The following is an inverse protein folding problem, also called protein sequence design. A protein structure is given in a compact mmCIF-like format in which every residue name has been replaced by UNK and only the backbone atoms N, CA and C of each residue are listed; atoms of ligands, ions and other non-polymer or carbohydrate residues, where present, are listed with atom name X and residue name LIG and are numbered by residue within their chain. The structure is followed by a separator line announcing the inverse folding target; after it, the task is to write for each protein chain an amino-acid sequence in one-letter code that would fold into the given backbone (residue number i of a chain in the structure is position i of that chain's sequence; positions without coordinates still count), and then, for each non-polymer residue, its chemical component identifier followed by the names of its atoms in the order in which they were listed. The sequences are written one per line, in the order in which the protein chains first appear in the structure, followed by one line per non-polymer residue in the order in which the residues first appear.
data_IF_869148074600
#
_entry.id   IF_869148074600
#
_cell.length_a   1.000
_cell.length_b   1.000
_cell.length_c   1.000
_cell.angle_alpha   90.00
_cell.angle_beta   90.00
_cell.angle_gamma   90.00
#
_symmetry.space_group_name_H-M   'P 1'
#
loop_
_entity.id
_entity.type
_entity.pdbx_description
1 polymer ?
#
# COMPACT_ATOMS: atom_id res chain seq x y z
N UNK A 1 -1.89 4.82 31.40
CA UNK A 1 -2.90 3.45 30.38
C UNK A 1 -1.78 3.21 29.16
N UNK A 2 -2.38 2.06 29.14
CA UNK A 2 -1.95 0.81 27.49
C UNK A 2 -2.59 0.80 26.70
N UNK A 3 -4.27 0.93 26.58
CA UNK A 3 -4.92 1.04 25.68
C UNK A 3 -6.02 1.98 25.71
N UNK A 4 -7.11 2.40 24.84
CA UNK A 4 -7.78 3.34 24.66
C UNK A 4 -7.54 4.51 24.19
N UNK A 5 -7.97 5.31 23.99
CA UNK A 5 -7.71 7.31 24.21
C UNK A 5 -6.93 7.74 24.85
N UNK A 6 -7.18 7.68 26.22
CA UNK A 6 -5.28 7.77 27.45
C UNK A 6 -4.04 7.44 26.53
N UNK A 7 -4.10 6.08 26.34
CA UNK A 7 -3.22 5.44 25.49
C UNK A 7 -2.81 6.39 24.21
N UNK A 8 -3.50 6.51 23.55
CA UNK A 8 -3.29 7.24 21.74
C UNK A 8 -2.69 8.73 22.67
N UNK A 9 -3.51 9.35 23.41
CA UNK A 9 -2.81 10.63 23.71
C UNK A 9 -1.33 10.52 24.26
N UNK A 10 -1.02 10.01 25.13
CA UNK A 10 0.39 9.88 25.41
C UNK A 10 1.15 9.08 24.47
N UNK A 11 0.76 8.16 23.40
CA UNK A 11 1.55 7.87 22.34
C UNK A 11 1.69 8.70 21.10
N UNK A 12 1.12 9.51 20.79
CA UNK A 12 1.54 10.82 19.74
C UNK A 12 2.09 11.74 20.65
N UNK A 13 1.81 11.99 22.03
CA UNK A 13 2.11 13.23 22.56
C UNK A 13 4.08 12.63 22.70
N UNK A 14 4.55 11.44 23.20
CA UNK A 14 5.82 11.39 23.26
C UNK A 14 6.33 11.13 21.95
N UNK A 15 5.95 11.30 20.98
CA UNK A 15 6.51 11.01 19.86
C UNK A 15 6.70 12.87 19.08
N UNK A 16 5.66 13.52 19.30
CA UNK A 16 5.17 15.17 19.42
C UNK A 16 7.09 15.50 20.12
N UNK A 17 7.20 15.13 20.86
CA UNK A 17 8.18 15.83 22.14
C UNK A 17 9.18 15.00 21.43
N UNK A 18 9.47 13.76 20.93
CA UNK A 18 10.54 13.08 20.43
C UNK A 18 10.79 14.51 19.32
N UNK A 19 10.44 14.85 18.51
CA UNK A 19 10.22 15.36 17.00
C UNK A 19 10.79 17.02 17.57
N UNK A 20 9.66 17.53 18.25
CA UNK A 20 10.61 18.88 19.19
C UNK A 20 11.85 19.09 19.39
N UNK A 21 12.12 18.14 20.31
CA UNK A 21 13.57 18.07 20.75
C UNK A 21 14.56 17.69 19.75
N UNK A 22 13.87 16.81 18.92
CA UNK A 22 15.43 16.49 18.02
C UNK A 22 15.77 18.28 17.20
N UNK A 23 14.34 18.82 16.90
CA UNK A 23 14.51 19.88 15.80
C UNK A 23 15.50 21.20 16.91
N UNK A 24 15.55 21.03 18.35
CA UNK A 24 16.03 21.85 19.05
C UNK A 24 17.42 21.52 19.32
N UNK A 25 18.08 20.66 19.21
CA UNK A 25 18.90 20.17 19.45
C UNK A 25 19.73 20.60 17.77
N UNK A 26 19.11 20.08 16.39
CA UNK A 26 19.37 20.68 15.21
C UNK A 26 19.42 22.35 15.13
N UNK A 27 19.06 22.76 16.23
CA UNK A 27 19.21 24.33 15.95
C UNK A 27 20.01 24.91 16.79
N UNK A 28 20.63 23.83 17.43
CA UNK A 28 22.04 24.74 18.42
C UNK A 28 21.38 25.29 19.82
N UNK A 29 20.13 24.66 20.14
CA UNK A 29 20.06 25.20 21.18
C UNK A 29 19.13 24.16 22.51
N UNK A 30 21.20 23.35 22.72
CA UNK A 30 21.43 22.54 23.31
C UNK A 30 21.57 22.86 25.01
N UNK A 31 21.74 24.66 25.16
CA UNK A 31 21.46 24.91 26.16
C UNK A 31 20.25 25.98 26.40
N UNK A 32 19.54 24.69 27.98
CA UNK A 32 18.76 25.73 28.82
C UNK A 32 17.02 24.83 28.66
N UNK A 33 17.33 23.71 29.26
CA UNK A 33 15.97 23.24 29.87
C UNK A 33 15.77 22.42 30.76
N UNK A 34 16.19 22.80 31.96
CA UNK A 34 15.80 22.22 33.59
C UNK A 34 14.34 21.85 33.04
N UNK A 35 14.01 20.44 33.65
CA UNK A 35 13.15 19.67 33.72
C UNK A 35 12.36 19.47 32.32
N UNK A 36 13.48 19.14 31.34
CA UNK A 36 12.83 18.52 29.51
C UNK A 36 13.28 17.83 29.42
N UNK A 37 12.85 16.55 29.23
CA UNK A 37 13.75 15.20 28.97
C UNK A 37 14.68 15.43 27.24
N UNK A 38 15.55 14.88 27.87
CA UNK A 38 16.69 14.18 26.66
C UNK A 38 16.36 13.84 25.48
N UNK A 39 16.90 13.96 24.45
CA UNK A 39 16.43 12.46 23.25
C UNK A 39 15.75 10.99 23.50
N UNK A 40 17.31 10.57 24.53
CA UNK A 40 17.21 9.30 24.89
C UNK A 40 16.74 9.34 26.18
N UNK A 41 15.93 10.01 27.32
CA UNK A 41 15.08 9.80 28.44
C UNK A 41 13.36 9.96 27.50
N UNK A 42 13.21 10.23 26.21
CA UNK A 42 11.92 10.61 25.36
C UNK A 42 12.07 8.72 24.68
N UNK A 43 12.87 8.73 23.78
CA UNK A 43 13.06 7.27 23.80
C UNK A 43 12.45 6.10 24.90
N UNK A 44 13.54 6.16 25.69
CA UNK A 44 13.48 4.92 26.86
C UNK A 44 11.89 5.50 27.25
N UNK A 45 11.10 6.79 27.63
CA UNK A 45 10.09 6.39 27.55
C UNK A 45 9.06 5.54 26.71
N UNK A 46 9.07 5.92 25.47
CA UNK A 46 8.50 5.45 23.82
C UNK A 46 9.16 3.64 24.31
N UNK A 47 10.15 3.45 24.60
CA UNK A 47 11.01 2.21 24.86
C UNK A 47 9.67 1.14 25.61
N UNK A 48 9.72 1.59 26.53
CA UNK A 48 8.66 1.29 28.01
C UNK A 48 6.59 0.79 27.60
N UNK A 49 6.94 1.65 26.02
CA UNK A 49 5.48 1.53 25.49
C UNK A 49 5.35 1.17 24.59
N UNK A 50 6.12 0.25 24.03
CA UNK A 50 6.23 -0.01 22.58
C UNK A 50 5.26 -0.70 22.34
N UNK A 51 4.72 -1.78 23.20
CA UNK A 51 3.16 -2.18 23.14
C UNK A 51 1.70 -2.00 23.22
N UNK A 52 2.04 -0.37 23.85
CA UNK A 52 1.23 0.33 23.82
C UNK A 52 0.47 0.83 22.69
N UNK A 53 -1.16 1.38 22.64
CA UNK A 53 -1.95 1.64 21.68
C UNK A 53 -1.43 2.69 21.12
N UNK A 54 -0.89 2.10 19.52
CA UNK A 54 -0.24 2.95 18.08
C UNK A 54 0.91 3.41 18.70
N UNK A 55 1.48 3.35 19.41
CA UNK A 55 2.98 3.79 19.95
C UNK A 55 4.33 3.44 18.59
N UNK A 56 4.19 2.27 18.22
CA UNK A 56 4.85 1.73 16.91
C UNK A 56 4.27 3.06 15.99
N UNK A 57 3.33 3.07 15.46
CA UNK A 57 2.33 3.74 14.17
C UNK A 57 3.11 5.12 14.20
N UNK A 58 2.65 6.09 15.31
CA UNK A 58 3.04 7.54 15.71
C UNK A 58 4.75 7.38 15.28
N UNK A 59 5.64 6.20 15.84
CA UNK A 59 6.91 6.79 15.82
C UNK A 59 7.60 6.95 14.66
N UNK A 60 6.91 5.80 13.98
CA UNK A 60 6.60 5.68 12.45
C UNK A 60 6.24 7.23 11.48
N UNK A 61 5.64 7.78 11.88
CA UNK A 61 5.55 9.38 11.43
C UNK A 61 5.93 9.88 11.63
N UNK A 62 7.33 9.73 12.26
CA UNK A 62 8.20 11.20 12.49
C UNK A 62 9.36 10.76 11.56
N UNK A 63 9.87 11.09 10.49
CA UNK A 63 10.80 11.75 9.55
C UNK A 63 12.05 11.62 10.66
N UNK A 64 11.86 12.84 11.13
CA UNK A 64 13.48 13.36 12.41
C UNK A 64 13.68 11.98 13.46
N UNK A 65 12.80 11.23 13.72
CA UNK A 65 12.84 9.76 14.43
C UNK A 65 13.60 8.82 13.53
N UNK A 66 13.25 8.86 12.19
CA UNK A 66 13.75 7.63 11.28
C UNK A 66 15.75 7.46 11.36
N UNK A 67 16.02 8.58 11.59
CA UNK A 67 17.03 8.59 11.11
C UNK A 67 18.36 8.35 12.48
N UNK A 68 17.63 8.43 13.98
CA UNK A 68 17.75 7.72 15.27
C UNK A 68 17.50 6.46 15.35
N UNK A 69 16.81 6.24 14.28
CA UNK A 69 16.23 4.48 14.46
C UNK A 69 16.77 3.84 13.36
N UNK A 70 17.20 3.96 12.52
CA UNK A 70 18.20 3.71 11.51
C UNK A 70 19.40 3.23 12.12
N UNK A 71 19.69 4.68 12.79
CA UNK A 71 21.09 4.65 13.70
C UNK A 71 21.01 3.23 14.65
N UNK A 72 20.12 2.70 15.03
CA UNK A 72 19.81 1.61 16.80
C UNK A 72 19.47 2.39 17.68
N UNK A 73 18.94 3.37 17.56
CA UNK A 73 18.73 4.74 18.89
C UNK A 73 18.04 3.60 20.14
N UNK A 74 16.59 3.06 19.51
CA UNK A 74 15.49 2.04 20.01
C UNK A 74 16.09 0.31 19.92
N UNK A 75 17.46 0.25 19.16
CA UNK A 75 17.63 -0.96 19.88
C UNK A 75 18.79 -0.76 20.85
N UNK A 76 19.18 -0.22 21.18
CA UNK A 76 19.85 0.05 22.45
C UNK A 76 19.25 0.28 23.31
N UNK A 77 18.38 1.35 23.43
CA UNK A 77 17.24 1.44 24.71
C UNK A 77 17.03 0.52 25.10
N UNK A 78 16.38 -0.86 24.01
CA UNK A 78 15.80 -2.23 24.56
C UNK A 78 16.72 -3.40 24.76
N UNK A 79 18.00 -2.88 24.96
CA UNK A 79 19.07 -3.66 24.87
C UNK A 79 18.93 -4.89 23.87
N UNK A 80 18.54 -4.91 22.64
CA UNK A 80 18.30 -5.82 21.61
C UNK A 80 19.47 -6.23 21.15
N UNK A 81 19.63 -7.74 20.64
CA UNK A 81 20.84 -8.20 20.22
C UNK A 81 20.85 -8.08 18.96
N UNK A 82 21.68 -6.89 18.58
CA UNK A 82 21.89 -5.91 17.20
C UNK A 82 22.51 -6.78 15.61
N UNK A 83 23.16 -8.13 16.31
CA UNK A 83 23.95 -9.00 15.02
C UNK A 83 22.30 -9.98 14.70
N UNK A 84 20.99 -10.09 15.40
CA UNK A 84 20.02 -10.60 15.22
C UNK A 84 18.82 -9.39 14.51
N UNK A 85 19.24 -8.47 14.62
CA UNK A 85 18.14 -6.84 14.37
C UNK A 85 18.72 -7.21 13.12
N UNK A 86 20.05 -7.26 12.55
CA UNK A 86 20.81 -6.84 11.53
C UNK A 86 20.18 -7.85 10.38
N UNK A 87 20.56 -9.00 11.37
CA UNK A 87 20.01 -10.66 9.83
C UNK A 87 18.50 -10.10 9.62
N UNK A 88 17.37 -10.29 10.68
CA UNK A 88 16.43 -10.02 10.49
C UNK A 88 16.06 -8.44 9.50
N UNK A 89 16.79 -7.63 9.57
CA UNK A 89 17.07 -6.15 8.41
C UNK A 89 17.51 -6.96 7.09
N UNK A 90 18.34 -7.10 7.21
CA UNK A 90 18.40 -7.92 5.24
C UNK A 90 17.66 -9.48 5.24
N UNK A 91 16.39 -9.78 5.91
CA UNK A 91 15.67 -10.93 5.48
C UNK A 91 14.82 -10.22 4.91
N UNK A 92 14.54 -9.01 5.72
CA UNK A 92 13.23 -7.97 5.16
C UNK A 92 13.56 -7.57 3.99
N UNK A 93 14.71 -7.03 3.80
CA UNK A 93 15.42 -6.58 2.38
C UNK A 93 14.84 -7.26 1.60
N UNK A 94 15.64 -8.52 1.39
CA UNK A 94 15.42 -9.53 0.81
C UNK A 94 14.13 -10.34 0.02
N UNK A 95 12.83 -9.95 0.98
CA UNK A 95 11.70 -9.87 0.69
C UNK A 95 11.23 -9.12 0.05
N UNK A 96 11.99 -7.74 0.52
CA UNK A 96 10.91 -6.61 -0.26
C UNK A 96 11.68 -6.70 -1.70
N UNK A 97 12.96 -6.76 -2.09
CA UNK A 97 13.32 -7.30 -3.32
C UNK A 97 12.86 -7.84 -3.86
N UNK A 98 12.71 -8.84 -3.80
CA UNK A 98 11.94 -10.38 -3.98
C UNK A 98 10.63 -10.24 -4.56
N UNK A 99 9.57 -9.22 -3.71
CA UNK A 99 9.17 -8.91 -4.02
C UNK A 99 8.62 -7.69 -5.14
N UNK A 100 9.77 -6.60 -5.06
CA UNK A 100 9.59 -5.29 -6.28
C UNK A 100 9.70 -6.13 -7.66
N UNK A 101 10.99 -7.31 -7.77
CA UNK A 101 10.98 -8.08 -8.54
C UNK A 101 9.68 -8.88 -8.85
N UNK A 102 9.01 -9.65 -8.62
CA UNK A 102 8.05 -10.66 -8.70
C UNK A 102 6.88 -10.77 -8.88
N UNK A 103 6.92 -9.70 -8.19
CA UNK A 103 4.62 -9.10 -7.75
C UNK A 103 5.05 -9.69 -6.19
N UNK A 104 3.46 -10.47 -6.26
CA UNK A 104 3.18 -10.79 -5.12
C UNK A 104 3.40 -12.38 -5.36
N UNK A 105 3.39 -13.30 -3.97
CA UNK A 105 3.73 -14.29 -4.37
C UNK A 105 2.88 -15.34 -5.31
N UNK A 106 3.40 -16.17 -5.52
CA UNK A 106 1.91 -17.46 -6.59
C UNK A 106 1.36 -17.88 -5.41
N UNK A 107 -0.48 -17.47 -6.80
CA UNK A 107 -0.95 -18.59 -5.65
C UNK A 107 -0.39 -19.82 -6.20
N UNK A 108 -1.16 -20.85 -5.85
CA UNK A 108 -1.21 -21.98 -6.28
C UNK A 108 -2.19 -22.48 -7.54
N UNK A 109 -1.33 -23.17 -8.74
CA UNK A 109 -1.90 -23.09 -9.81
C UNK A 109 -3.03 -23.52 -9.78
N UNK A 110 -3.82 -23.03 -10.16
CA UNK A 110 -5.35 -23.36 -10.34
C UNK A 110 -5.98 -22.71 -11.84
N UNK A 111 -6.57 -23.20 -12.51
CA UNK A 111 -7.31 -23.01 -13.83
C UNK A 111 -7.94 -21.60 -13.60
N UNK A 112 -8.25 -20.53 -14.33
CA UNK A 112 -9.40 -19.54 -14.47
C UNK A 112 -10.28 -20.27 -14.16
N UNK A 113 -10.78 -21.15 -14.93
CA UNK A 113 -12.58 -21.16 -14.15
C UNK A 113 -12.35 -21.72 -12.62
N UNK A 114 -11.54 -22.07 -12.20
CA UNK A 114 -12.10 -22.47 -10.83
C UNK A 114 -11.25 -21.67 -9.80
N UNK A 115 -10.66 -20.32 -10.39
CA UNK A 115 -10.90 -19.10 -9.46
C UNK A 115 -12.32 -18.53 -9.39
N UNK A 116 -12.51 -18.38 -10.95
CA UNK A 116 -14.08 -18.12 -11.32
C UNK A 116 -15.22 -19.18 -10.23
N UNK A 117 -15.21 -20.18 -10.29
CA UNK A 117 -16.39 -20.84 -9.45
C UNK A 117 -15.76 -20.49 -7.76
N UNK A 118 -14.91 -20.54 -7.62
CA UNK A 118 -14.26 -20.36 -6.21
C UNK A 118 -14.84 -18.80 -5.78
N UNK A 119 -14.55 -17.73 -6.42
CA UNK A 119 -15.23 -16.52 -6.30
C UNK A 119 -16.61 -16.65 -6.50
N UNK A 120 -17.23 -16.93 -7.49
CA UNK A 120 -18.73 -17.08 -7.07
C UNK A 120 -19.28 -17.82 -6.02
N UNK A 121 -18.53 -18.96 -5.60
CA UNK A 121 -19.20 -19.78 -4.35
C UNK A 121 -18.98 -18.98 -3.13
N UNK A 122 -17.95 -18.27 -3.14
CA UNK A 122 -17.57 -17.95 -1.79
C UNK A 122 -18.72 -16.20 -1.79
N UNK A 123 -18.70 -15.35 -2.90
CA UNK A 123 -19.65 -14.64 -3.41
C UNK A 123 -20.97 -15.25 -2.75
N UNK A 124 -21.95 -15.63 -3.18
CA UNK A 124 -23.24 -16.10 -2.77
C UNK A 124 -23.48 -16.63 -1.53
N UNK A 125 -22.38 -17.89 -1.11
CA UNK A 125 -22.86 -18.49 0.04
C UNK A 125 -22.01 -17.48 1.69
N UNK A 126 -21.07 -17.02 1.28
CA UNK A 126 -20.63 -16.66 2.64
C UNK A 126 -21.16 -15.64 3.28
N UNK A 127 -21.63 -16.02 4.99
CA UNK A 127 -22.90 -14.96 5.80
C UNK A 127 -22.06 -13.21 5.47
N UNK A 128 -21.22 -13.07 5.53
CA UNK A 128 -20.87 -11.75 5.71
C UNK A 128 -21.35 -11.08 4.24
N UNK A 129 -21.31 -11.82 3.20
CA UNK A 129 -21.26 -11.03 1.52
C UNK A 129 -23.11 -11.29 1.80
N UNK A 130 -23.54 -11.93 2.22
CA UNK A 130 -24.82 -11.74 1.95
C UNK A 130 -25.66 -10.89 3.34
N UNK A 131 -24.90 -10.57 4.57
CA UNK A 131 -25.53 -9.62 5.30
C UNK A 131 -24.75 -8.23 4.38
N UNK A 132 -24.05 -8.24 3.46
CA UNK A 132 -23.62 -6.70 2.79
C UNK A 132 -24.98 -6.48 1.60
N UNK A 133 -25.34 -7.61 0.73
CA UNK A 133 -26.26 -7.08 0.16
C UNK A 133 -27.83 -6.88 0.68
N UNK A 134 -27.49 -7.42 1.67
CA UNK A 134 -29.24 -6.98 2.59
C UNK A 134 -28.86 -5.90 3.21
N UNK A 135 -28.26 -5.13 3.36
CA UNK A 135 -27.64 -4.21 3.92
C UNK A 135 -27.83 -2.78 2.60
N UNK A 136 -27.44 -3.24 1.91
CA UNK A 136 -27.38 -2.30 0.56
C UNK A 136 -28.89 -2.25 -0.18
N UNK A 137 -30.08 -3.49 0.55
CA UNK A 137 -31.24 -3.75 -0.35
C UNK A 137 -30.92 -4.25 -1.98
N UNK A 138 -29.51 -4.72 -2.29
CA UNK A 138 -29.37 -5.46 -3.74
C UNK A 138 -30.00 -7.44 -3.74
N UNK A 139 -30.35 -7.86 -4.57
CA UNK A 139 -30.71 -8.76 -4.74
C UNK A 139 -29.20 -9.37 -4.64
N UNK A 140 -29.08 -10.38 -4.02
CA UNK A 140 -27.99 -11.58 -3.93
C UNK A 140 -28.04 -11.99 -5.86
N UNK A 141 -26.49 -12.12 -6.53
CA UNK A 141 -26.65 -12.87 -7.15
C UNK A 141 -26.49 -13.93 -7.60
N UNK A 142 -27.22 -14.36 -8.65
CA UNK A 142 -27.20 -15.82 -9.17
C UNK A 142 -25.71 -16.45 -9.53
N UNK A 143 -24.89 -15.54 -9.83
CA UNK A 143 -23.88 -15.84 -10.87
C UNK A 143 -23.04 -14.31 -11.11
N UNK A 144 -22.00 -14.50 -10.97
CA UNK A 144 -21.03 -13.07 -11.53
C UNK A 144 -20.31 -12.72 -12.47
N UNK A 145 -20.25 -14.24 -13.16
CA UNK A 145 -19.46 -14.14 -14.58
C UNK A 145 -20.58 -14.00 -15.32
N UNK A 146 -20.17 -14.03 -16.86
CA UNK A 146 -20.55 -13.07 -17.65
C UNK A 146 -20.50 -14.22 -19.01
N UNK A 147 -21.04 -13.87 -20.27
CA UNK A 147 -20.91 -15.10 -21.57
C UNK A 147 -19.34 -14.54 -21.65
N UNK A 148 -18.96 -15.89 -21.86
CA UNK A 148 -16.98 -14.93 -22.31
C UNK A 148 -17.53 -14.23 -23.46
N UNK A 149 -16.18 -13.22 -23.62
CA UNK A 149 -15.73 -12.86 -25.06
C UNK A 149 -15.14 -13.68 -26.04
N UNK A 150 -15.34 -12.95 -27.35
CA UNK A 150 -14.98 -13.79 -28.44
C UNK A 150 -13.33 -13.13 -28.65
N UNK A 151 -12.10 -14.57 -29.16
CA UNK A 151 -10.97 -13.33 -29.76
C UNK A 151 -11.37 -12.05 -30.46
N UNK A 152 -12.15 -12.14 -31.30
CA UNK A 152 -12.36 -10.76 -31.92
C UNK A 152 -12.94 -9.85 -31.63
N UNK A 153 -13.42 -9.99 -30.44
CA UNK A 153 -14.17 -8.87 -29.52
C UNK A 153 -12.93 -8.26 -28.90
N UNK A 154 -11.92 -9.14 -28.80
CA UNK A 154 -11.13 -8.84 -27.90
C UNK A 154 -9.81 -7.89 -28.62
N UNK A 155 -10.02 -8.69 -30.04
CA UNK A 155 -8.63 -8.15 -30.62
C UNK A 155 -9.15 -7.08 -31.54
N UNK A 156 -10.47 -6.43 -31.43
CA UNK A 156 -11.10 -5.15 -32.20
C UNK A 156 -10.91 -3.95 -31.22
N UNK A 157 -10.57 -4.44 -29.73
CA UNK A 157 -10.94 -3.60 -28.68
C UNK A 157 -9.08 -3.00 -28.22
N UNK A 158 -8.28 -4.25 -28.69
CA UNK A 158 -6.80 -4.00 -28.70
C UNK A 158 -6.26 -3.42 -29.27
N UNK A 159 -7.39 -3.17 -30.93
CA UNK A 159 -6.88 -2.24 -32.26
C UNK A 159 -7.09 -0.86 -31.95
N UNK A 160 -8.58 -0.12 -30.95
CA UNK A 160 -9.16 0.53 -30.38
C UNK A 160 -8.37 1.09 -29.36
N UNK A 161 -7.88 0.54 -28.41
CA UNK A 161 -7.16 1.31 -27.61
C UNK A 161 -5.87 1.28 -27.90
N UNK A 162 -5.06 0.33 -29.24
CA UNK A 162 -3.39 0.88 -29.50
C UNK A 162 -2.59 0.00 -29.08
N UNK A 163 -2.97 -1.26 -28.09
CA UNK A 163 -2.06 -1.89 -27.51
C UNK A 163 -2.46 -2.98 -27.14
N UNK A 164 -1.52 -4.08 -26.49
CA UNK A 164 -2.00 -5.94 -26.60
C UNK A 164 -2.47 -5.92 -25.25
N UNK A 165 -3.39 -6.56 -24.85
CA UNK A 165 -3.70 -6.58 -23.39
C UNK A 165 -3.20 -7.83 -23.04
N UNK A 166 -2.98 -7.59 -21.59
CA UNK A 166 -1.85 -8.88 -20.94
C UNK A 166 -2.33 -10.25 -21.19
N UNK A 167 -1.76 -11.06 -21.00
CA UNK A 167 -2.13 -12.36 -21.91
C UNK A 167 -3.21 -13.28 -20.95
N UNK A 168 -2.66 -13.29 -19.24
CA UNK A 168 -3.88 -13.65 -18.33
C UNK A 168 -5.23 -12.60 -18.35
N UNK A 169 -5.12 -11.60 -18.40
CA UNK A 169 -6.33 -11.00 -18.70
C UNK A 169 -7.33 -11.22 -19.72
N UNK A 170 -6.76 -11.24 -20.79
CA UNK A 170 -7.34 -11.98 -22.29
C UNK A 170 -7.97 -13.63 -21.47
N UNK A 171 -7.37 -14.21 -21.17
CA UNK A 171 -7.98 -15.80 -20.32
C UNK A 171 -8.92 -14.92 -19.66
N UNK A 172 -9.17 -14.72 -18.74
CA UNK A 172 -9.92 -14.29 -18.02
C UNK A 172 -11.31 -13.40 -18.65
N UNK A 173 -10.93 -12.66 -20.18
CA UNK A 173 -12.18 -12.55 -20.70
C UNK A 173 -12.33 -13.29 -21.28
N UNK A 174 -12.03 -14.26 -21.71
CA UNK A 174 -12.47 -15.43 -22.86
C UNK A 174 -12.85 -16.31 -21.66
N UNK A 175 -13.24 -16.52 -20.39
CA UNK A 175 -13.54 -17.30 -19.57
C UNK A 175 -15.17 -15.85 -19.28
N UNK A 176 -15.21 -15.19 -18.72
CA UNK A 176 -16.16 -14.25 -18.40
C UNK A 176 -15.72 -12.68 -18.78
N UNK A 177 -16.61 -12.55 -20.05
CA UNK A 177 -16.74 -10.72 -20.59
C UNK A 177 -17.02 -10.09 -19.39
N UNK A 178 -15.85 -9.75 -18.51
CA UNK A 178 -16.44 -8.84 -17.23
C UNK A 178 -16.92 -9.94 -16.42
N UNK A 179 -16.93 -9.16 -14.68
CA UNK A 179 -17.74 -9.95 -13.69
C UNK A 179 -17.82 -9.25 -12.83
N UNK A 180 -19.02 -9.72 -11.80
CA UNK A 180 -19.57 -8.68 -10.67
C UNK A 180 -18.68 -8.85 -9.56
N UNK A 181 -19.03 -8.16 -8.64
CA UNK A 181 -18.76 -7.80 -7.65
C UNK A 181 -18.55 -8.90 -6.46
N UNK A 182 -17.07 -9.70 -6.35
CA UNK A 182 -17.34 -10.94 -5.88
C UNK A 182 -16.56 -10.41 -4.14
N UNK A 183 -17.11 -10.95 -3.42
CA UNK A 183 -16.51 -11.06 -1.97
C UNK A 183 -15.65 -11.54 -1.71
N UNK A 184 -14.17 -10.60 -1.26
CA UNK A 184 -13.21 -10.35 -0.83
C UNK A 184 -12.54 -10.82 0.59
N UNK A 185 -13.52 -11.34 1.13
CA UNK A 185 -13.62 -11.37 2.57
C UNK A 185 -13.79 -10.83 3.82
N UNK A 186 -13.89 -9.53 3.15
CA UNK A 186 -14.16 -8.48 3.99
C UNK A 186 -15.18 -7.46 3.67
N UNK A 187 -14.87 -7.15 2.18
CA UNK A 187 -15.77 -6.06 1.86
C UNK A 187 -16.03 -6.79 -0.05
N UNK A 188 -16.94 -6.14 -0.72
CA UNK A 188 -17.16 -6.86 -1.88
C UNK A 188 -15.52 -6.06 -2.85
N UNK A 189 -15.12 -6.52 -3.57
CA UNK A 189 -14.51 -6.01 -4.16
C UNK A 189 -14.84 -5.56 -5.54
N UNK A 190 -14.35 -4.47 -6.67
CA UNK A 190 -14.78 -3.16 -7.51
C UNK A 190 -15.31 -4.91 -8.50
N UNK A 191 -16.18 -4.27 -9.02
CA UNK A 191 -16.47 -5.00 -9.96
C UNK A 191 -15.48 -4.73 -11.89
N UNK A 192 -15.81 -5.65 -12.88
CA UNK A 192 -14.52 -6.00 -13.96
C UNK A 192 -15.26 -5.89 -15.39
N UNK A 193 -15.20 -5.16 -15.69
CA UNK A 193 -15.48 -4.49 -16.95
C UNK A 193 -15.47 -5.74 -18.37
N UNK A 194 -16.80 -5.45 -19.04
CA UNK A 194 -16.74 -6.24 -20.30
C UNK A 194 -15.85 -5.59 -20.94
N UNK A 195 -15.80 -6.50 -22.42
CA UNK A 195 -14.50 -5.80 -22.85
C UNK A 195 -15.00 -4.43 -23.59
N UNK A 196 -16.20 -4.48 -24.19
CA UNK A 196 -16.79 -3.22 -24.58
C UNK A 196 -16.77 -1.76 -23.61
N UNK A 197 -16.38 -2.20 -22.23
CA UNK A 197 -16.22 -1.10 -21.17
C UNK A 197 -14.79 -0.55 -21.06
N UNK A 198 -14.27 -1.65 -21.69
CA UNK A 198 -12.80 -0.95 -21.41
C UNK A 198 -12.18 0.29 -22.30
N UNK A 199 -11.32 1.43 -21.63
CA UNK A 199 -11.37 2.44 -21.55
C UNK A 199 -9.40 2.88 -21.30
N UNK A 200 -9.25 4.02 -22.02
CA UNK A 200 -8.25 4.88 -21.59
C UNK A 200 -9.15 5.72 -20.33
N UNK A 201 -8.11 5.92 -19.61
CA UNK A 201 -8.20 6.91 -18.63
C UNK A 201 -8.72 8.42 -19.72
N UNK A 202 -10.01 9.33 -19.45
CA UNK A 202 -9.99 10.47 -20.12
C UNK A 202 -9.36 12.07 -19.69
N UNK A 203 -8.89 12.61 -20.47
CA UNK A 203 -7.94 14.02 -20.01
C UNK A 203 -8.58 14.64 -19.14
N UNK A 204 -10.15 14.66 -19.15
CA UNK A 204 -10.77 15.13 -17.40
C UNK A 204 -10.65 14.17 -16.41
N UNK A 205 -9.70 13.31 -16.07
CA UNK A 205 -9.25 12.36 -15.58
C UNK A 205 -8.10 12.62 -14.49
N UNK A 206 -7.67 14.03 -15.09
CA UNK A 206 -6.39 14.00 -14.66
C UNK A 206 -6.26 13.32 -13.03
N UNK A 207 -6.68 14.23 -12.06
CA UNK A 207 -6.73 13.62 -10.87
C UNK A 207 -6.69 11.85 -10.71
N UNK A 208 -6.74 11.06 -11.38
CA UNK A 208 -6.09 9.73 -11.07
C UNK A 208 -4.74 9.66 -11.69
N UNK A 209 -4.39 10.17 -12.75
CA UNK A 209 -3.32 10.18 -13.15
C UNK A 209 -2.45 11.09 -12.52
N UNK A 210 -2.26 11.43 -12.06
CA UNK A 210 -1.93 12.35 -11.17
C UNK A 210 -1.25 12.07 -9.33
N UNK A 211 -2.49 10.58 -9.47
CA UNK A 211 -2.01 9.94 -7.79
C UNK A 211 -0.27 8.91 -7.98
N UNK A 212 -0.26 9.50 -6.52
CA UNK A 212 1.13 8.37 -6.56
C UNK A 212 0.86 7.08 -6.41
N UNK A 213 1.75 6.36 -7.75
CA UNK A 213 1.52 5.02 -7.57
C UNK A 213 2.58 4.13 -6.44
N UNK A 214 1.76 3.18 -5.50
CA UNK A 214 2.41 2.84 -4.62
C UNK A 214 2.44 1.19 -5.02
N UNK A 215 3.77 0.85 -5.26
CA UNK A 215 3.92 -0.88 -5.31
C UNK A 215 5.01 -0.92 -4.76
N UNK A 216 5.14 -2.30 -3.59
CA UNK A 216 4.65 -3.34 -4.24
C UNK A 216 3.63 -3.07 -2.64
N UNK A 217 3.12 -2.25 -1.85
CA UNK A 217 2.39 -1.78 -1.34
C UNK A 217 1.99 -0.40 -0.87
N UNK A 218 0.65 -0.22 -0.42
CA UNK A 218 0.48 1.14 0.65
C UNK A 218 1.44 1.93 0.73
N UNK A 219 2.15 2.97 0.34
CA UNK A 219 3.15 3.91 1.04
C UNK A 219 2.59 5.19 1.09
N UNK A 220 1.22 5.29 1.55
CA UNK A 220 0.93 6.60 1.96
C UNK A 220 1.68 7.40 3.08
N UNK A 221 1.81 6.61 4.02
CA UNK A 221 2.51 7.38 5.10
C UNK A 221 3.91 7.79 5.02
N UNK A 222 4.56 7.12 3.85
CA UNK A 222 5.63 7.58 3.64
C UNK A 222 5.37 9.00 2.67
N UNK A 223 4.54 9.36 1.57
CA UNK A 223 4.22 10.17 0.19
C UNK A 223 3.76 11.18 1.19
N UNK A 224 2.94 11.27 2.36
CA UNK A 224 2.03 12.32 2.75
C UNK A 224 2.27 13.12 3.63
N UNK A 225 3.44 12.52 4.67
CA UNK A 225 3.80 13.23 5.55
C UNK A 225 5.68 14.32 5.54
N UNK A 226 5.77 14.25 3.96
CA UNK A 226 7.54 14.75 4.16
C UNK A 226 6.70 16.05 4.10
N UNK A 227 7.70 16.98 4.60
CA UNK A 227 7.75 18.75 4.30
C UNK A 227 8.03 18.70 2.85
N UNK A 228 8.78 18.02 2.50
CA UNK A 228 8.68 18.14 0.89
C UNK A 228 8.53 16.69 -0.38
N UNK A 229 7.63 16.85 -0.86
CA UNK A 229 6.97 15.92 -1.40
C UNK A 229 7.95 15.38 -2.65
N UNK A 230 8.20 14.06 -1.74
CA UNK A 230 9.59 13.37 -2.56
C UNK A 230 8.85 12.94 -3.79
N UNK A 231 9.72 13.35 -5.04
CA UNK A 231 9.11 13.24 -5.73
C UNK A 231 8.89 11.67 -6.53
N UNK A 232 7.60 11.13 -6.17
CA UNK A 232 7.52 9.97 -6.12
C UNK A 232 6.93 9.62 -7.49
N UNK A 233 6.85 8.48 -8.42
CA UNK A 233 6.29 7.90 -10.00
C UNK A 233 4.91 8.05 -9.22
N UNK A 234 4.04 8.99 -10.19
CA UNK A 234 2.84 8.71 -10.32
C UNK A 234 2.13 7.94 -11.65
N UNK A 235 0.79 7.35 -11.12
CA UNK A 235 0.17 6.27 -11.99
C UNK A 235 0.12 6.89 -13.34
N UNK A 236 -0.23 7.97 -13.77
CA UNK A 236 0.38 8.18 -15.36
C UNK A 236 -0.84 7.76 -15.99
N UNK A 237 -0.67 7.67 -17.03
CA UNK A 237 -1.79 6.99 -18.36
C UNK A 237 -2.07 5.39 -17.89
N UNK A 238 -3.85 5.44 -17.64
CA UNK A 238 -3.97 3.79 -17.69
C UNK A 238 -4.95 3.38 -18.08
N UNK A 239 -5.78 2.19 -17.81
CA UNK A 239 -6.25 2.08 -19.03
C UNK A 239 -7.61 1.20 -17.62
N UNK A 240 -8.98 1.60 -17.56
CA UNK A 240 -9.53 1.24 -16.34
C UNK A 240 -10.52 -0.16 -16.78
N UNK A 241 -10.50 -1.15 -16.14
CA UNK A 241 -10.89 -2.35 -16.16
C UNK A 241 -12.37 -2.98 -15.19
N UNK A 242 -12.50 -2.19 -14.36
CA UNK A 242 -12.91 -2.44 -13.50
C UNK A 242 -13.67 -0.82 -12.38
N UNK A 243 -14.59 -0.64 -11.77
CA UNK A 243 -14.68 0.40 -10.63
C UNK A 243 -15.92 -0.21 -9.77
N UNK A 244 -16.08 0.32 -8.62
CA UNK A 244 -17.42 0.06 -7.77
C UNK A 244 -16.82 1.56 -6.95
N UNK A 245 -17.73 1.89 -6.84
CA UNK A 245 -18.23 3.33 -6.13
C UNK A 245 -16.39 4.49 -6.17
N UNK A 246 -15.83 4.50 -5.24
CA UNK A 246 -14.32 5.42 -5.24
C UNK A 246 -13.56 4.44 -5.62
N UNK A 247 -13.90 2.93 -5.64
CA UNK A 247 -12.59 1.77 -6.08
C UNK A 247 -12.14 1.60 -7.47
N UNK A 248 -11.28 1.75 -8.19
CA UNK A 248 -11.14 1.59 -9.44
C UNK A 248 -10.00 0.54 -9.47
N UNK A 249 -10.12 -0.34 -10.46
CA UNK A 249 -9.34 -1.37 -11.31
C UNK A 249 -8.47 -1.07 -12.36
N UNK A 250 -7.05 -0.58 -12.61
CA UNK A 250 -6.43 -0.24 -13.73
C UNK A 250 -5.33 -0.97 -14.09
N UNK A 251 -5.21 -1.32 -15.23
CA UNK A 251 -4.35 -1.95 -16.59
C UNK A 251 -3.02 -0.45 -16.20
N UNK A 252 -1.39 -1.20 -15.18
CA UNK A 252 -0.66 0.20 -15.43
C UNK A 252 0.58 -0.19 -17.06
N UNK A 253 1.10 0.47 -17.72
CA UNK A 253 1.82 0.00 -18.65
C UNK A 253 2.78 0.03 -17.70
N UNK A 254 4.28 -1.37 -18.16
CA UNK A 254 5.13 -1.57 -17.25
C UNK A 254 6.35 -0.99 -17.14
N UNK A 255 6.54 0.65 -17.73
CA UNK A 255 7.32 1.41 -17.90
C UNK A 255 6.92 2.31 -16.60
N UNK A 256 5.75 2.61 -16.11
CA UNK A 256 5.81 3.43 -15.04
C UNK A 256 5.90 2.58 -13.26
N UNK A 257 5.53 1.33 -13.60
CA UNK A 257 5.95 0.20 -12.67
C UNK A 257 7.09 -0.16 -12.45
N UNK A 258 8.45 0.14 -13.90
CA UNK A 258 9.23 0.20 -13.56
C UNK A 258 10.24 1.53 -13.09
N UNK A 259 9.16 2.80 -13.27
CA UNK A 259 9.98 3.98 -12.55
C UNK A 259 9.98 3.94 -10.79
N UNK A 260 8.60 3.02 -10.36
CA UNK A 260 8.80 2.77 -9.44
C UNK A 260 9.84 2.04 -8.13
N UNK A 261 10.22 0.63 -9.48
CA UNK A 261 10.92 -0.08 -8.98
C UNK A 261 12.26 0.47 -8.34
N UNK A 262 12.56 1.23 -9.86
CA UNK A 262 14.03 1.97 -9.83
C UNK A 262 13.84 3.32 -8.55
N UNK A 263 12.58 3.72 -8.32
CA UNK A 263 12.77 4.93 -7.09
C UNK A 263 12.90 4.45 -5.77
N UNK A 264 12.11 3.13 -5.68
CA UNK A 264 12.58 2.36 -4.05
C UNK A 264 14.10 1.56 -4.01
N UNK A 265 14.53 1.21 -5.81
CA UNK A 265 15.64 1.03 -5.46
C UNK A 265 16.91 1.98 -5.10
N UNK A 266 16.32 3.47 -5.97
CA UNK A 266 17.53 4.56 -5.69
C UNK A 266 17.48 4.44 -3.76
N UNK A 267 16.51 4.21 -3.09
CA UNK A 267 15.82 4.49 -1.82
C UNK A 267 16.64 3.76 -0.91
N UNK A 268 16.93 2.84 -1.27
CA UNK A 268 17.49 1.28 -0.62
C UNK A 268 18.84 1.30 -0.98
N UNK A 269 19.48 2.08 -1.82
CA UNK A 269 20.95 1.55 -2.55
C UNK A 269 21.66 2.93 -1.63
N UNK A 270 20.96 4.28 -1.60
CA UNK A 270 21.31 5.77 -1.02
C UNK A 270 21.86 4.58 0.60
N UNK A 271 22.74 4.80 1.05
CA UNK A 271 23.47 5.53 2.21
C UNK A 271 22.48 6.75 2.31
N UNK A 272 21.57 7.08 3.16
CA UNK A 272 21.20 8.26 3.11
C UNK A 272 21.70 9.60 3.34
N UNK A 273 21.79 10.17 1.90
CA UNK A 273 22.97 11.00 1.92
C UNK A 273 22.10 12.11 2.94
N UNK A 274 22.48 13.50 3.65
CA UNK A 274 22.57 14.16 4.37
C UNK A 274 21.59 15.21 4.34
N UNK A 275 20.55 14.80 3.08
CA UNK A 275 19.46 15.57 2.74
C UNK A 275 18.18 15.09 3.39
N UNK A 276 18.15 13.71 3.27
CA UNK A 276 16.89 13.56 4.25
C UNK A 276 16.90 14.00 5.49
N UNK A 277 18.15 14.20 6.17
CA UNK A 277 18.53 14.18 7.34
C UNK A 277 17.77 16.05 7.77
N UNK A 278 16.99 16.60 7.24
CA UNK A 278 17.11 17.93 7.11
C UNK A 278 15.41 18.10 7.13
#
# INVERSE_FOLDING_TARGET
ARTGAAAIDVSSGLTSVLDLRVRLEEAGDSTRTAGIPSVDEVLSMIAKRLDANQQIAYLMQSPRAWAMLKDGALVRSLDLDRGKIEEFAREVEGVIDQRLQRGKADLPPMTMNRIFETLEYNTITHPESREQFLELDDPAPEKLSREPATAAQIEEKEEELGIRLPKDYKEFLMVSNGFDAPFGGIIMEPSLFPVEKIRWLGDEEDYFTDLPLDIPADWTCLCHHSERPLEWPLVGKAIEIGTMDIDNIWLLPPANVDKVKQKVRSILDTNYSDEIKK
#
